data_IF_993489961182
#
_entry.id   IF_993489961182
#
_cell.length_a   1.000
_cell.length_b   1.000
_cell.length_c   1.000
_cell.angle_alpha   90.00
_cell.angle_beta   90.00
_cell.angle_gamma   90.00
#
_symmetry.space_group_name_H-M   'P 1'
#
loop_
_entity.id
_entity.type
_entity.pdbx_description
1 polymer ?
#
# COMPACT_ATOMS: atom_id res chain seq x y z
N UNK A 1 13.71 9.67 -16.04
CA UNK A 1 12.74 9.55 -14.79
C UNK A 1 13.00 10.84 -13.68
N UNK A 2 11.79 11.66 -13.36
CA UNK A 2 11.82 12.93 -12.62
C UNK A 2 12.84 12.12 -11.41
N UNK A 3 13.68 12.64 -10.72
CA UNK A 3 14.20 12.50 -9.69
C UNK A 3 13.34 12.95 -8.71
N UNK A 4 13.13 11.84 -7.36
CA UNK A 4 12.01 11.72 -6.69
C UNK A 4 12.97 12.78 -5.14
N UNK A 5 12.04 13.86 -5.37
CA UNK A 5 12.50 14.98 -4.15
C UNK A 5 12.42 14.36 -2.78
N UNK A 6 12.01 13.26 -2.38
CA UNK A 6 11.99 12.45 -0.79
C UNK A 6 13.06 11.94 -0.97
N UNK A 7 13.27 11.12 -2.25
CA UNK A 7 14.64 10.60 -1.71
C UNK A 7 15.68 11.49 -1.99
N UNK A 8 15.45 12.54 -2.37
CA UNK A 8 16.34 13.28 -2.56
C UNK A 8 16.65 14.08 -1.19
N UNK A 9 15.92 14.62 -0.27
CA UNK A 9 15.69 15.52 0.90
C UNK A 9 16.39 14.19 1.88
N UNK A 10 16.18 12.81 1.51
CA UNK A 10 16.34 11.51 2.52
C UNK A 10 18.26 11.71 2.34
N UNK A 11 18.42 11.57 0.86
CA UNK A 11 20.03 11.56 0.84
C UNK A 11 21.05 12.26 1.36
N UNK A 12 20.49 13.90 1.22
CA UNK A 12 21.10 14.88 1.45
C UNK A 12 21.57 15.01 3.29
N UNK A 13 20.04 14.43 4.32
CA UNK A 13 20.15 14.58 5.62
C UNK A 13 20.23 13.54 6.01
N UNK A 14 19.97 12.66 5.52
CA UNK A 14 20.07 11.22 6.54
C UNK A 14 20.92 10.69 7.38
N UNK A 15 22.13 10.95 7.09
CA UNK A 15 23.58 10.54 7.90
C UNK A 15 23.04 11.49 9.33
N UNK A 16 23.32 13.42 8.67
CA UNK A 16 22.95 13.88 9.52
C UNK A 16 22.46 13.92 11.01
N UNK A 17 20.89 13.86 9.96
CA UNK A 17 19.90 13.22 11.22
C UNK A 17 19.68 12.03 12.07
N UNK A 18 20.86 11.01 11.28
CA UNK A 18 21.24 9.69 12.27
C UNK A 18 21.80 9.92 13.33
N UNK A 19 23.12 10.91 13.07
CA UNK A 19 23.91 11.12 14.31
C UNK A 19 23.32 11.90 15.46
N UNK A 20 22.40 13.23 15.10
CA UNK A 20 21.59 12.97 16.14
C UNK A 20 20.29 12.67 16.73
N UNK A 21 19.57 11.94 16.00
CA UNK A 21 18.37 11.56 16.63
C UNK A 21 18.18 9.97 15.95
N UNK A 22 19.66 9.00 15.87
CA UNK A 22 19.87 7.87 15.60
C UNK A 22 18.93 6.87 17.07
N UNK A 23 19.47 7.18 17.80
CA UNK A 23 18.68 6.41 19.19
C UNK A 23 17.59 7.04 18.97
N UNK A 24 16.38 7.18 18.65
CA UNK A 24 15.24 7.24 18.74
C UNK A 24 14.71 6.98 17.70
N UNK A 25 15.66 6.69 16.68
CA UNK A 25 15.27 6.03 15.14
C UNK A 25 14.70 4.43 15.64
N UNK A 26 13.41 3.75 14.92
CA UNK A 26 13.16 2.81 15.30
C UNK A 26 13.94 2.10 14.21
N UNK A 27 14.15 0.54 14.22
CA UNK A 27 15.59 -0.47 13.68
C UNK A 27 15.08 -0.60 12.58
N UNK A 28 13.45 -0.97 12.27
CA UNK A 28 13.14 -1.17 11.20
C UNK A 28 12.93 0.05 10.12
N UNK A 29 12.74 1.23 10.78
CA UNK A 29 12.53 2.71 9.77
C UNK A 29 14.22 2.64 9.09
N UNK A 30 15.21 2.67 9.94
CA UNK A 30 16.67 2.85 9.19
C UNK A 30 16.70 1.96 8.18
N UNK A 31 16.31 0.71 8.26
CA UNK A 31 16.44 -0.35 7.10
C UNK A 31 15.17 0.15 6.31
N UNK A 32 14.50 0.29 6.19
CA UNK A 32 13.00 1.31 5.32
C UNK A 32 13.63 2.34 4.69
N UNK A 33 14.11 2.93 4.85
CA UNK A 33 15.12 4.62 4.44
C UNK A 33 16.30 4.34 3.52
N UNK A 34 17.17 3.08 4.07
CA UNK A 34 17.92 2.48 3.23
C UNK A 34 17.47 1.97 2.17
N UNK A 35 16.09 1.32 2.24
CA UNK A 35 15.67 0.48 0.59
C UNK A 35 15.59 1.76 0.20
N UNK A 36 14.95 2.83 0.69
CA UNK A 36 14.65 3.75 -0.23
C UNK A 36 15.71 4.64 -1.10
N UNK A 37 16.50 4.65 -0.10
CA UNK A 37 17.73 5.22 -0.55
C UNK A 37 18.44 4.68 -1.88
N UNK A 38 18.65 3.01 -1.83
CA UNK A 38 19.22 1.91 -2.49
C UNK A 38 18.11 2.27 -4.09
N UNK A 39 17.10 2.55 -3.75
CA UNK A 39 16.39 2.02 -5.09
C UNK A 39 16.79 3.02 -6.28
N UNK A 40 16.67 2.11 -7.21
CA UNK A 40 17.34 2.23 -8.50
C UNK A 40 18.68 2.85 -8.60
N UNK A 41 19.83 2.10 -7.30
CA UNK A 41 20.80 2.86 -7.32
C UNK A 41 21.43 1.30 -8.29
N UNK A 42 22.24 1.92 -9.31
CA UNK A 42 23.05 1.12 -10.16
C UNK A 42 23.94 0.58 -9.60
N UNK A 43 24.86 1.22 -8.62
CA UNK A 43 25.68 0.18 -7.93
C UNK A 43 25.40 -1.09 -7.10
N UNK A 44 24.13 -0.87 -6.53
CA UNK A 44 23.36 -1.86 -6.03
C UNK A 44 22.74 -2.91 -6.53
N UNK A 45 22.75 -2.97 -7.56
CA UNK A 45 22.53 -3.92 -8.68
C UNK A 45 21.38 -3.47 -9.55
N UNK A 46 21.55 -4.20 -10.73
CA UNK A 46 20.66 -4.20 -12.20
C UNK A 46 20.29 -5.33 -13.01
N UNK A 47 18.78 -5.29 -13.47
CA UNK A 47 18.96 -5.69 -14.40
C UNK A 47 19.40 -5.24 -16.02
N UNK A 48 20.44 -5.89 -16.65
CA UNK A 48 21.11 -5.44 -18.24
C UNK A 48 20.06 -5.91 -19.35
N UNK A 49 19.96 -5.32 -20.39
CA UNK A 49 19.20 -5.82 -21.60
C UNK A 49 20.21 -5.11 -22.47
N UNK A 50 20.43 -5.92 -23.69
CA UNK A 50 20.85 -5.10 -24.79
C UNK A 50 20.17 -5.54 -26.11
N UNK A 51 20.80 -4.46 -27.38
CA UNK A 51 19.52 -4.52 -28.47
C UNK A 51 20.93 -5.35 -29.54
N UNK A 52 19.90 -6.47 -29.87
CA UNK A 52 20.90 -7.11 -30.81
C UNK A 52 21.33 -6.40 -32.41
N UNK A 53 20.34 -5.59 -32.40
CA UNK A 53 20.60 -4.55 -33.98
C UNK A 53 22.08 -3.78 -34.06
N UNK A 54 21.60 -3.11 -32.53
CA UNK A 54 22.76 -1.62 -32.66
C UNK A 54 23.75 -2.25 -31.09
N UNK A 55 23.52 -3.03 -30.79
CA UNK A 55 24.81 -3.24 -29.44
C UNK A 55 24.66 -2.52 -28.27
N UNK A 56 23.33 -1.60 -28.23
CA UNK A 56 23.38 -0.77 -27.07
C UNK A 56 22.28 -1.39 -25.75
N UNK A 57 23.22 -1.32 -24.90
CA UNK A 57 23.03 -1.60 -23.16
C UNK A 57 21.94 -1.02 -22.70
N UNK A 58 21.10 -1.02 -21.85
CA UNK A 58 20.40 -0.40 -21.08
C UNK A 58 20.58 -1.19 -19.49
N UNK A 59 20.86 -0.55 -18.44
CA UNK A 59 20.66 -1.30 -17.09
C UNK A 59 20.04 -0.25 -16.46
N UNK A 60 18.93 -1.50 -15.57
CA UNK A 60 17.58 -1.13 -14.73
C UNK A 60 17.59 -1.25 -13.16
N UNK A 61 17.85 -0.58 -12.65
CA UNK A 61 18.41 -0.55 -11.27
C UNK A 61 17.40 -1.27 -10.26
N UNK A 62 17.74 -2.41 -9.18
CA UNK A 62 17.20 -2.75 -8.49
C UNK A 62 15.66 -2.08 -8.22
N UNK A 63 14.21 -1.74 -7.89
CA UNK A 63 13.10 -1.40 -7.07
C UNK A 63 13.01 -1.75 -5.66
N UNK A 64 13.12 -0.87 -4.73
CA UNK A 64 12.84 -1.20 -3.49
C UNK A 64 11.28 -2.22 -3.24
N UNK A 65 10.58 -2.03 -3.73
CA UNK A 65 9.07 -2.31 -3.55
C UNK A 65 8.33 -1.59 -2.05
N UNK A 66 9.35 -0.66 -1.73
CA UNK A 66 8.57 -0.01 -0.54
C UNK A 66 7.53 1.16 -0.24
N UNK A 67 6.82 0.55 -0.12
CA UNK A 67 5.02 1.86 0.11
C UNK A 67 5.90 3.61 0.49
N UNK A 68 7.43 3.41 1.14
CA UNK A 68 7.13 4.58 1.58
C UNK A 68 8.24 5.15 0.42
N UNK A 69 8.75 4.51 -0.54
CA UNK A 69 8.96 5.27 -2.12
C UNK A 69 7.97 5.71 -3.25
N UNK A 70 8.34 6.70 -3.61
CA UNK A 70 7.04 7.18 -5.01
C UNK A 70 7.18 6.23 -5.98
N UNK A 71 8.79 5.38 -6.27
CA UNK A 71 9.16 4.95 -7.72
C UNK A 71 8.81 3.43 -6.91
N UNK A 72 9.26 2.81 -6.39
CA UNK A 72 9.50 1.13 -6.17
C UNK A 72 8.07 0.98 -5.69
N UNK A 73 7.43 1.99 -4.63
CA UNK A 73 6.35 1.54 -4.37
C UNK A 73 5.04 1.43 -5.45
N UNK A 74 5.03 2.07 -6.54
CA UNK A 74 3.84 2.26 -7.19
C UNK A 74 3.72 1.14 -7.83
N UNK A 75 4.16 0.29 -8.27
CA UNK A 75 4.32 -0.87 -9.22
C UNK A 75 3.75 -2.59 -7.93
N UNK A 76 4.24 -2.40 -6.76
CA UNK A 76 3.79 -2.46 -6.02
C UNK A 76 2.28 -2.67 -5.56
N UNK A 77 1.57 -1.51 -5.62
CA UNK A 77 0.58 -0.80 -5.43
C UNK A 77 -0.44 -1.66 -6.59
N UNK A 78 0.23 -1.09 -7.94
CA UNK A 78 -0.89 -1.76 -8.96
C UNK A 78 -1.06 -2.76 -8.88
N UNK A 79 -0.19 -3.96 -8.63
CA UNK A 79 -0.02 -5.31 -8.75
C UNK A 79 -1.19 -6.24 -7.43
N UNK A 80 -1.21 -4.94 -6.53
CA UNK A 80 -2.53 -5.69 -5.11
C UNK A 80 -3.51 -4.92 -5.63
N UNK A 81 -3.64 -3.81 -6.62
CA UNK A 81 -4.84 -3.72 -6.54
C UNK A 81 -5.87 -4.59 -7.79
N UNK A 82 -4.77 -4.54 -8.50
CA UNK A 82 -5.30 -6.05 -9.63
C UNK A 82 -5.88 -7.11 -9.06
N UNK A 83 -4.89 -7.77 -8.04
CA UNK A 83 -5.49 -9.19 -7.38
C UNK A 83 -6.43 -8.23 -6.11
N UNK A 84 -6.85 -7.38 -6.05
CA UNK A 84 -7.92 -7.36 -5.05
C UNK A 84 -9.38 -7.20 -6.06
N UNK A 85 -9.25 -6.35 -7.09
CA UNK A 85 -9.87 -6.52 -8.05
C UNK A 85 -11.11 -7.88 -8.27
N UNK A 86 -9.99 -8.62 -8.70
CA UNK A 86 -10.57 -9.89 -9.02
C UNK A 86 -11.13 -11.02 -8.05
N UNK A 87 -10.64 -10.21 -6.79
CA UNK A 87 -11.59 -10.83 -5.62
C UNK A 87 -13.07 -10.28 -5.16
N UNK A 88 -13.04 -8.87 -5.50
CA UNK A 88 -14.45 -8.12 -5.24
C UNK A 88 -15.74 -8.81 -6.18
N UNK A 89 -17.38 -8.91 -5.39
CA UNK A 89 -17.92 -9.39 -6.14
C UNK A 89 -18.70 -8.16 -6.73
N UNK A 90 -19.45 -8.98 -7.67
CA UNK A 90 -20.15 -7.55 -8.87
C UNK A 90 -21.57 -6.91 -7.59
N UNK A 91 -21.17 -6.70 -6.68
CA UNK A 91 -22.30 -5.68 -5.80
C UNK A 91 -21.72 -4.35 -5.75
N UNK A 92 -22.71 -3.41 -5.39
CA UNK A 92 -22.04 -1.74 -4.81
C UNK A 92 -21.67 -2.01 -3.75
N UNK A 93 -20.70 -1.24 -3.61
CA UNK A 93 -19.20 -0.88 -2.50
C UNK A 93 -19.79 0.57 -2.20
N UNK A 94 -19.30 0.96 -0.98
CA UNK A 94 -19.16 1.82 0.33
C UNK A 94 -18.21 2.16 0.51
N UNK A 95 -17.32 3.19 0.09
CA UNK A 95 -16.07 3.69 0.99
C UNK A 95 -17.24 4.67 2.20
N UNK A 96 -16.15 4.06 3.68
CA UNK A 96 -16.34 4.60 4.89
C UNK A 96 -15.12 5.02 5.26
N UNK A 97 -15.21 6.17 6.14
CA UNK A 97 -14.01 6.38 7.18
C UNK A 97 -14.17 6.29 8.74
N UNK A 98 -13.17 5.99 9.33
CA UNK A 98 -13.39 5.38 10.79
C UNK A 98 -12.48 6.06 11.33
N UNK A 99 -12.70 7.60 12.14
CA UNK A 99 -11.66 8.07 12.68
C UNK A 99 -11.47 7.67 14.15
N UNK A 100 -10.17 8.03 14.74
CA UNK A 100 -10.29 8.09 16.57
C UNK A 100 -9.95 9.94 17.18
N UNK A 101 -10.49 9.89 18.23
CA UNK A 101 -10.08 11.24 19.13
C UNK A 101 -8.45 11.20 19.10
N UNK A 102 -8.53 12.38 19.27
CA UNK A 102 -6.81 12.50 19.28
C UNK A 102 -6.22 12.24 20.98
N UNK A 103 -7.45 12.05 21.78
CA UNK A 103 -6.83 11.50 23.07
C UNK A 103 -6.80 9.99 22.87
N UNK A 104 -7.13 9.81 21.90
CA UNK A 104 -6.99 8.36 21.76
C UNK A 104 -5.37 7.55 20.77
N UNK A 105 -5.31 8.91 20.12
CA UNK A 105 -3.43 8.69 19.14
C UNK A 105 -2.39 8.86 20.01
N UNK A 106 -2.46 9.31 21.11
CA UNK A 106 -1.14 8.91 22.29
C UNK A 106 -1.08 7.02 22.26
N UNK A 107 -1.73 6.49 22.59
CA UNK A 107 -2.35 5.30 22.74
C UNK A 107 -1.93 4.14 22.03
N UNK A 108 -2.08 4.61 20.38
CA UNK A 108 -1.48 3.99 18.96
C UNK A 108 0.10 4.47 18.83
N UNK A 109 0.50 5.29 19.24
CA UNK A 109 1.59 5.97 19.07
C UNK A 109 2.53 4.70 19.79
N UNK A 110 2.24 4.98 21.11
CA UNK A 110 2.98 4.18 22.25
C UNK A 110 3.85 3.03 21.99
N UNK A 111 2.51 2.01 21.40
CA UNK A 111 2.73 0.35 21.17
C UNK A 111 1.86 0.45 19.17
N UNK A 112 2.50 0.32 18.34
CA UNK A 112 1.97 0.35 16.83
C UNK A 112 1.35 -0.21 17.21
N UNK A 113 1.69 -2.15 17.53
CA UNK A 113 0.91 -3.21 17.26
C UNK A 113 -0.32 -3.02 17.65
N UNK A 114 -0.84 -1.93 18.52
CA UNK A 114 -2.19 -1.83 18.59
C UNK A 114 -2.93 -1.37 17.95
N UNK A 115 -2.28 -0.87 16.76
CA UNK A 115 -3.10 -0.31 15.16
C UNK A 115 -3.84 -1.65 15.01
N UNK A 116 -3.20 -2.60 15.18
CA UNK A 116 -4.39 -3.82 14.68
C UNK A 116 -5.76 -4.17 15.04
N UNK A 117 -5.74 -3.45 16.42
CA UNK A 117 -6.89 -2.86 16.70
C UNK A 117 -8.16 -2.60 16.00
N UNK A 118 -7.59 -1.14 15.50
CA UNK A 118 -8.61 -0.68 14.59
C UNK A 118 -9.34 -1.12 13.41
N UNK A 119 -8.75 -1.94 12.73
CA UNK A 119 -10.17 -2.39 11.19
C UNK A 119 -10.12 -3.61 11.99
N UNK A 120 -10.10 -4.35 12.92
CA UNK A 120 -10.75 -5.20 13.67
C UNK A 120 -12.25 -4.84 14.08
N UNK A 121 -12.12 -3.35 14.82
CA UNK A 121 -13.38 -2.71 15.56
C UNK A 121 -13.84 -2.02 14.83
N UNK A 122 -13.77 -1.42 13.76
CA UNK A 122 -14.09 -1.26 12.66
C UNK A 122 -15.33 -2.35 11.20
N UNK A 123 -14.57 -3.12 11.28
CA UNK A 123 -15.18 -3.88 10.91
C UNK A 123 -16.57 -4.94 11.62
N UNK A 124 -15.88 -5.21 13.16
CA UNK A 124 -17.27 -5.37 13.94
C UNK A 124 -18.22 -4.76 14.22
N UNK A 125 -17.91 -3.06 14.02
CA UNK A 125 -19.22 -1.91 14.33
C UNK A 125 -19.62 -2.12 12.74
N UNK A 126 -19.38 -2.55 11.93
CA UNK A 126 -20.35 -2.75 10.76
C UNK A 126 -20.59 -4.05 10.48
N UNK A 127 -20.71 -4.98 10.99
CA UNK A 127 -20.94 -6.48 11.02
C UNK A 127 -22.34 -6.56 11.90
N UNK A 128 -21.62 -6.19 12.95
CA UNK A 128 -22.86 -5.87 13.88
C UNK A 128 -23.85 -4.72 14.18
N UNK A 129 -23.32 -4.05 13.26
CA UNK A 129 -25.10 -3.07 12.70
C UNK A 129 -25.43 -4.08 11.86
N UNK A 130 -25.28 -4.74 10.80
CA UNK A 130 -25.96 -4.79 9.53
C UNK A 130 -26.42 -6.46 10.65
N UNK A 131 -26.00 -7.07 11.37
CA UNK A 131 -26.87 -7.91 12.15
C UNK A 131 -28.01 -7.79 13.36
N UNK A 132 -28.13 -6.50 13.36
CA UNK A 132 -29.01 -5.26 14.19
C UNK A 132 -30.44 -5.47 13.33
N UNK A 133 -30.00 -5.84 11.96
CA UNK A 133 -31.34 -5.55 10.84
C UNK A 133 -32.00 -6.44 10.79
N UNK A 134 -31.53 -7.68 10.93
CA UNK A 134 -32.52 -8.97 10.87
C UNK A 134 -31.49 -9.61 11.50
N UNK A 135 -31.96 -9.90 13.14
CA UNK A 135 -31.43 -10.51 14.12
C UNK A 135 -31.07 -12.49 13.36
N UNK A 136 -32.44 -12.84 12.32
CA UNK A 136 -32.66 -14.11 12.34
C UNK A 136 -31.61 -14.41 11.33
N UNK A 137 -31.40 -13.30 10.07
CA UNK A 137 -30.17 -13.51 9.19
C UNK A 137 -28.86 -13.30 9.58
N UNK A 138 -28.69 -12.13 10.39
CA UNK A 138 -27.71 -12.21 10.48
C UNK A 138 -26.45 -11.17 9.26
N UNK A 139 -26.77 -10.71 8.72
CA UNK A 139 -26.65 -10.55 7.17
C UNK A 139 -24.80 -9.98 7.27
N UNK A 140 -23.92 -10.84 6.58
CA UNK A 140 -22.56 -10.50 6.79
C UNK A 140 -21.87 -10.33 5.32
N UNK A 141 -21.82 -8.72 5.64
CA UNK A 141 -21.23 -7.81 4.54
C UNK A 141 -19.63 -8.61 4.19
N UNK A 142 -19.33 -7.75 2.40
CA UNK A 142 -17.69 -7.85 2.35
C UNK A 142 -16.85 -6.80 2.80
N UNK A 143 -15.92 -6.88 3.63
CA UNK A 143 -15.32 -6.09 4.00
C UNK A 143 -13.58 -5.96 3.52
N UNK A 144 -12.85 -4.55 3.09
CA UNK A 144 -11.94 -4.46 3.10
C UNK A 144 -11.44 -3.33 3.90
N UNK A 145 -10.54 -3.23 4.74
CA UNK A 145 -9.81 -2.19 5.12
C UNK A 145 -8.27 -1.67 5.29
N UNK A 146 -8.38 -0.60 5.19
CA UNK A 146 -6.62 0.41 5.01
C UNK A 146 -6.44 0.85 6.35
N UNK A 147 -5.36 0.72 6.75
CA UNK A 147 -4.72 1.58 8.07
C UNK A 147 -3.97 2.74 7.67
N UNK A 148 -4.64 3.66 7.84
CA UNK A 148 -3.77 5.14 7.55
C UNK A 148 -3.34 5.85 9.20
N UNK A 149 -1.97 6.45 9.20
CA UNK A 149 -1.49 7.37 9.96
C UNK A 149 -1.22 8.63 10.35
N UNK A 150 -1.77 8.93 8.76
CA UNK A 150 -0.87 10.55 8.68
C UNK A 150 -2.59 11.33 8.53
N UNK A 151 -2.39 12.58 8.94
CA UNK A 151 -3.13 13.59 8.59
C UNK A 151 -3.05 14.11 6.98
N UNK A 152 -3.28 14.97 6.48
CA UNK A 152 -3.40 15.85 5.05
C UNK A 152 -1.72 16.35 5.84
N UNK A 153 -1.56 17.23 6.97
CA UNK A 153 -0.97 18.15 7.14
C UNK A 153 0.57 16.81 8.17
N UNK A 154 0.31 15.79 7.56
CA UNK A 154 1.93 14.69 7.76
C UNK A 154 1.59 14.69 9.59
N UNK A 155 0.68 14.88 10.24
CA UNK A 155 0.72 14.82 11.82
C UNK A 155 0.39 13.47 12.02
N UNK A 156 0.81 13.02 13.27
CA UNK A 156 -0.11 11.20 14.00
C UNK A 156 -1.67 11.50 13.43
N UNK A 157 -2.18 10.51 12.71
CA UNK A 157 -3.73 10.41 12.84
C UNK A 157 -4.42 9.25 12.18
N UNK A 158 -4.48 8.03 13.21
CA UNK A 158 -4.35 7.16 12.93
C UNK A 158 -5.88 6.91 12.78
N UNK A 159 -6.45 5.88 11.87
CA UNK A 159 -7.68 6.46 11.17
C UNK A 159 -7.96 4.82 9.87
N UNK A 160 -8.66 3.96 9.71
CA UNK A 160 -9.14 3.33 8.94
C UNK A 160 -9.81 4.00 7.75
N UNK A 161 -9.63 3.32 6.41
CA UNK A 161 -10.38 3.06 4.95
C UNK A 161 -11.28 1.90 5.33
N UNK A 162 -12.36 1.84 5.01
CA UNK A 162 -12.97 0.89 4.75
C UNK A 162 -13.90 1.02 3.69
N UNK A 163 -13.71 -0.32 2.59
CA UNK A 163 -14.77 -0.93 1.70
C UNK A 163 -15.10 -1.35 2.31
N UNK A 164 -17.37 -1.14 2.06
CA UNK A 164 -18.17 -2.20 2.09
C UNK A 164 -18.76 -2.40 1.32
N UNK A 165 -19.39 -4.05 1.31
CA UNK A 165 -20.24 -4.36 0.57
C UNK A 165 -21.72 -4.03 0.87
N UNK A 166 -22.53 -2.94 -0.21
CA UNK A 166 -23.77 -2.44 0.12
C UNK A 166 -24.87 -3.47 0.38
N UNK A 167 -24.78 -4.54 1.20
CA UNK A 167 -25.71 -5.49 1.48
C UNK A 167 -24.69 -6.86 2.21
N UNK A 168 -25.14 -7.74 2.12
CA UNK A 168 -24.41 -9.16 2.53
C UNK A 168 -25.27 -10.14 2.65
N UNK A 169 -24.65 -11.48 2.61
CA UNK A 169 -25.28 -12.80 2.82
C UNK A 169 -25.96 -13.25 4.30
N UNK A 170 -26.78 -13.73 4.16
CA UNK A 170 -28.01 -14.05 5.26
C UNK A 170 -27.94 -15.57 5.75
N UNK A 171 -28.38 -16.29 6.44
CA UNK A 171 -28.26 -17.29 6.81
C UNK A 171 -29.11 -18.37 5.78
N UNK A 172 -30.07 -17.73 5.32
CA UNK A 172 -30.90 -18.41 4.00
C UNK A 172 -30.98 -17.69 3.59
N UNK A 173 -30.75 -16.45 3.09
CA UNK A 173 -31.16 -15.47 2.25
C UNK A 173 -29.67 -14.90 1.53
N UNK A 174 -29.25 -15.61 0.25
CA UNK A 174 -27.98 -15.22 -0.53
C UNK A 174 -27.70 -13.88 -0.17
N UNK A 175 -28.61 -13.24 -1.08
CA UNK A 175 -27.77 -11.66 -0.56
C UNK A 175 -29.46 -10.86 -0.20
N UNK A 176 -28.70 -10.23 0.48
CA UNK A 176 -29.65 -8.87 0.67
C UNK A 176 -28.96 -7.24 0.56
N UNK A 177 -29.86 -6.57 -0.36
CA UNK A 177 -29.54 -5.51 -0.51
C UNK A 177 -29.48 -3.92 0.62
N UNK A 178 -28.80 -3.70 1.29
CA UNK A 178 -28.75 -2.23 2.28
C UNK A 178 -28.43 -1.02 1.69
N UNK A 179 -29.50 -0.09 1.40
CA UNK A 179 -29.20 0.88 0.30
C UNK A 179 -28.58 2.20 1.76
N UNK A 180 -28.89 2.27 2.80
CA UNK A 180 -29.01 3.36 3.79
C UNK A 180 -28.15 2.75 4.96
N UNK A 181 -26.89 3.32 5.02
CA UNK A 181 -26.04 3.40 6.19
C UNK A 181 -26.56 4.48 7.36
N UNK A 182 -27.42 3.82 8.63
CA UNK A 182 -26.99 4.85 9.51
C UNK A 182 -25.95 5.20 10.24
N UNK A 183 -25.70 6.45 9.57
CA UNK A 183 -24.59 6.62 10.39
C UNK A 183 -23.84 7.09 12.16
N UNK A 184 -25.08 7.27 12.43
CA UNK A 184 -24.87 7.39 13.90
C UNK A 184 -25.24 6.21 14.46
N UNK A 185 -25.51 5.36 14.14
CA UNK A 185 -25.59 4.08 14.82
C UNK A 185 -24.35 3.53 14.56
N UNK A 186 -23.49 3.55 13.48
CA UNK A 186 -21.92 3.66 13.17
C UNK A 186 -21.20 4.03 14.21
N UNK A 187 -21.35 5.62 14.37
CA UNK A 187 -20.41 5.96 15.26
C UNK A 187 -20.90 6.19 16.72
N UNK A 188 -22.03 5.53 17.28
CA UNK A 188 -21.89 5.02 18.52
C UNK A 188 -21.24 3.91 18.48
N UNK A 189 -21.94 2.98 17.35
CA UNK A 189 -21.20 1.39 17.94
C UNK A 189 -19.56 1.24 17.60
N UNK A 190 -18.85 2.34 16.76
CA UNK A 190 -17.42 2.29 16.53
C UNK A 190 -16.70 2.94 17.52
N UNK A 191 -17.54 4.06 19.02
CA UNK A 191 -17.10 4.09 19.59
C UNK A 191 -17.20 3.23 20.93
N UNK A 192 -17.99 2.62 21.00
CA UNK A 192 -18.04 1.41 22.01
C UNK A 192 -17.65 0.39 21.63
N UNK A 193 -16.80 -0.51 20.93
CA UNK A 193 -16.38 -1.30 19.64
C UNK A 193 -14.79 -1.01 20.26
N UNK A 194 -14.97 0.11 20.24
CA UNK A 194 -13.26 0.40 20.01
C UNK A 194 -12.88 0.49 21.65
N UNK A 195 -13.42 1.43 22.15
CA UNK A 195 -12.82 1.48 23.95
C UNK A 195 -13.62 0.17 24.40
N UNK A 196 -14.25 -0.29 24.32
CA UNK A 196 -14.35 -2.02 24.96
C UNK A 196 -12.70 -2.46 24.58
N UNK A 197 -12.39 -2.91 23.35
CA UNK A 197 -11.47 -3.30 22.93
C UNK A 197 -9.82 -2.33 23.48
N UNK A 198 -10.27 -1.18 23.47
CA UNK A 198 -9.01 -0.36 24.11
C UNK A 198 -8.83 -1.08 25.72
N UNK A 199 -10.25 -1.48 26.58
CA UNK A 199 -9.88 -1.60 27.84
C UNK A 199 -9.25 -2.70 27.98
N UNK A 200 -9.46 -3.74 27.26
CA UNK A 200 -9.57 -5.30 27.02
C UNK A 200 -7.96 -5.04 27.10
N UNK A 201 -7.13 -4.42 25.96
CA UNK A 201 -5.47 -4.40 25.71
C UNK A 201 -4.45 -3.27 27.36
N UNK A 202 -5.30 -2.51 27.26
CA UNK A 202 -5.16 -1.36 28.26
C UNK A 202 -4.71 -2.41 30.00
N UNK A 203 -5.89 -3.24 30.23
CA UNK A 203 -6.07 -3.84 31.54
C UNK A 203 -6.96 -2.22 31.62
N UNK A 204 -8.05 -2.79 33.02
CA UNK A 204 -9.11 -1.87 33.35
C UNK A 204 -8.86 -0.99 34.69
N UNK A 205 -7.96 -0.14 34.00
CA UNK A 205 -7.18 0.72 35.08
C UNK A 205 -8.33 2.29 35.43
N UNK A 206 -8.00 2.43 36.54
CA UNK A 206 -8.57 3.98 36.85
C UNK A 206 -8.32 5.11 35.69
N UNK A 207 -7.48 5.31 35.26
CA UNK A 207 -7.13 5.76 34.25
C UNK A 207 -7.41 6.23 32.71
N UNK A 208 -7.73 4.48 32.45
CA UNK A 208 -8.72 4.04 30.90
C UNK A 208 -10.43 4.03 32.02
N UNK A 209 -10.90 3.75 32.82
CA UNK A 209 -12.00 3.90 33.37
C UNK A 209 -12.49 5.17 32.85
N UNK A 210 -12.26 6.35 33.67
CA UNK A 210 -11.98 7.98 33.69
C UNK A 210 -11.50 8.32 32.02
N UNK A 211 -10.66 7.99 31.20
CA UNK A 211 -10.86 8.72 29.97
C UNK A 211 -12.03 7.80 29.23
N UNK A 212 -12.48 6.35 29.59
CA UNK A 212 -13.36 6.05 28.90
C UNK A 212 -14.60 6.95 29.23
N UNK A 213 -14.90 7.41 30.23
CA UNK A 213 -15.88 8.16 30.73
C UNK A 213 -15.98 9.28 30.22
N UNK A 214 -15.05 10.16 30.44
CA UNK A 214 -14.55 11.46 29.55
C UNK A 214 -15.46 11.33 27.96
N UNK A 215 -14.73 10.28 27.37
CA UNK A 215 -15.09 10.46 26.29
C UNK A 215 -16.57 9.80 25.51
N UNK A 216 -17.19 9.47 26.34
CA UNK A 216 -18.63 9.32 26.30
C UNK A 216 -19.19 10.67 26.79
N UNK A 217 -19.15 10.87 27.52
CA UNK A 217 -19.22 12.39 27.55
C UNK A 217 -19.32 13.44 27.15
N UNK A 218 -18.30 13.45 26.63
CA UNK A 218 -17.65 14.90 25.40
C UNK A 218 -17.95 14.44 23.77
N UNK A 219 -18.10 13.23 23.72
CA UNK A 219 -18.39 12.39 22.10
C UNK A 219 -19.29 11.89 22.28
N UNK A 220 -20.69 12.12 23.01
CA UNK A 220 -22.27 11.49 22.80
C UNK A 220 -22.80 10.89 21.57
N UNK A 221 -22.50 11.87 20.61
CA UNK A 221 -23.09 11.19 19.08
C UNK A 221 -22.21 10.37 18.91
N UNK A 222 -20.85 10.03 19.45
CA UNK A 222 -19.82 9.03 19.21
C UNK A 222 -18.92 9.25 18.52
N UNK A 223 -17.93 8.10 17.88
CA UNK A 223 -16.24 8.95 17.46
C UNK A 223 -16.80 8.74 16.10
N UNK A 224 -16.30 10.16 15.43
CA UNK A 224 -16.55 10.66 13.93
C UNK A 224 -16.61 9.16 12.87
N UNK A 225 -17.68 8.62 11.91
CA UNK A 225 -17.77 7.79 10.59
C UNK A 225 -17.79 8.29 9.99
N UNK A 226 -17.14 8.79 8.59
CA UNK A 226 -17.75 9.57 7.19
C UNK A 226 -17.76 8.14 6.07
N UNK A 227 -19.20 8.43 5.39
CA UNK A 227 -19.18 7.81 4.10
C UNK A 227 -18.52 8.96 3.48
N UNK A 228 -17.70 8.27 2.01
CA UNK A 228 -18.06 8.97 0.87
C UNK A 228 -18.69 7.77 0.03
N UNK A 229 -18.55 8.85 -1.38
CA UNK A 229 -19.63 8.06 -2.79
C UNK A 229 -19.97 6.80 -2.66
N UNK A 230 -20.87 6.35 -3.31
CA UNK A 230 -21.04 5.12 -3.85
C UNK A 230 -20.16 4.71 -4.85
N UNK A 231 -19.14 3.56 -4.39
CA UNK A 231 -18.31 2.50 -5.77
C UNK A 231 -19.37 1.85 -6.71
N UNK A 232 -19.34 2.24 -8.03
CA UNK A 232 -20.14 1.56 -8.69
C UNK A 232 -19.78 0.84 -9.78
N UNK A 233 -18.58 1.17 -9.82
CA UNK A 233 -17.56 0.25 -11.09
C UNK A 233 -15.94 -0.34 -10.18
N UNK A 234 -15.39 -1.09 -11.11
CA UNK A 234 -14.20 -1.55 -10.60
C UNK A 234 -13.29 -0.64 -10.84
N UNK A 235 -13.47 0.10 -11.67
CA UNK A 235 -12.20 1.29 -12.29
C UNK A 235 -12.61 2.23 -11.00
N UNK A 236 -13.28 2.61 -10.33
CA UNK A 236 -13.79 3.25 -9.13
C UNK A 236 -13.22 2.95 -7.97
N UNK A 237 -13.20 1.84 -7.97
CA UNK A 237 -12.71 0.60 -6.45
C UNK A 237 -11.47 1.08 -6.67
N UNK A 238 -11.28 0.99 -7.92
CA UNK A 238 -9.03 0.48 -8.49
C UNK A 238 -8.63 2.00 -7.93
N UNK A 239 -9.18 2.84 -8.59
CA UNK A 239 -8.31 4.42 -8.41
C UNK A 239 -9.01 4.88 -6.61
N UNK A 240 -9.59 4.30 -5.87
CA UNK A 240 -9.85 4.81 -4.95
C UNK A 240 -9.18 4.35 -3.67
N UNK A 241 -8.93 2.64 -3.74
CA UNK A 241 -7.79 1.63 -2.91
C UNK A 241 -6.63 2.00 -3.28
N UNK A 242 -6.01 2.39 -4.86
CA UNK A 242 -4.92 2.84 -5.07
C UNK A 242 -4.31 4.21 -4.57
N UNK A 243 -5.50 4.92 -4.21
CA UNK A 243 -4.67 5.91 -3.18
C UNK A 243 -4.19 5.77 -2.12
N UNK A 244 -5.04 4.82 -1.40
CA UNK A 244 -4.78 4.26 -0.08
C UNK A 244 -3.79 3.29 0.14
N UNK A 245 -3.86 2.53 -0.37
CA UNK A 245 -2.62 1.07 -0.11
C UNK A 245 -1.33 1.17 -0.23
N UNK A 246 -0.91 2.09 -1.55
CA UNK A 246 0.46 2.55 -1.83
C UNK A 246 1.15 3.44 -1.92
N UNK A 247 0.45 4.70 -1.56
CA UNK A 247 1.31 6.27 -1.21
C UNK A 247 1.68 6.34 -0.10
N UNK A 248 2.93 6.53 0.05
CA UNK A 248 3.90 7.41 0.83
C UNK A 248 2.84 8.54 1.65
N UNK A 249 3.18 8.85 2.55
CA UNK A 249 2.51 9.65 3.27
C UNK A 249 2.06 11.15 2.84
N UNK A 250 3.10 11.63 2.14
CA UNK A 250 3.01 12.48 0.71
C UNK A 250 3.74 11.93 -0.58
N UNK A 251 2.49 13.08 -1.42
CA UNK A 251 2.70 12.49 -2.93
C UNK A 251 3.81 13.88 -3.17
N UNK A 252 4.54 13.46 -3.93
CA UNK A 252 5.80 14.13 -4.75
C UNK A 252 5.06 15.66 -5.07
N UNK A 253 4.05 15.54 -5.58
CA UNK A 253 3.54 17.16 -6.30
C UNK A 253 3.02 17.49 -4.95
N UNK A 254 2.86 17.53 -3.86
CA UNK A 254 2.87 18.01 -2.58
C UNK A 254 3.86 18.94 -2.07
N UNK A 255 5.39 17.97 -2.40
CA UNK A 255 6.72 19.15 -2.28
C UNK A 255 7.08 19.77 -3.53
N UNK A 256 6.44 21.20 -2.46
CA UNK A 256 6.76 22.50 -3.59
C UNK A 256 8.10 22.60 -3.88
N UNK A 257 8.70 22.68 -2.71
CA UNK A 257 10.68 22.89 -2.94
C UNK A 257 11.15 22.41 -1.74
N UNK A 258 12.74 22.38 -1.85
CA UNK A 258 13.44 22.17 -1.26
C UNK A 258 14.82 22.68 -1.75
N UNK A 259 15.26 23.18 -0.62
CA UNK A 259 16.72 24.30 -0.96
C UNK A 259 18.10 23.63 -0.46
N UNK A 260 17.66 22.47 0.32
CA UNK A 260 18.86 21.39 1.07
C UNK A 260 18.82 21.67 2.21
N UNK A 261 18.43 22.87 3.02
CA UNK A 261 17.65 23.03 4.27
C UNK A 261 16.51 23.01 4.92
N UNK A 262 15.39 23.55 4.41
CA UNK A 262 14.21 23.79 4.23
C UNK A 262 13.45 22.94 3.16
N UNK A 263 12.42 22.43 3.80
CA UNK A 263 11.21 21.57 2.75
C UNK A 263 10.01 22.44 2.31
N UNK A 264 9.46 22.91 1.86
CA UNK A 264 8.26 23.59 1.46
C UNK A 264 7.27 22.61 0.72
N UNK A 265 5.92 22.51 1.69
CA UNK A 265 4.80 21.43 0.74
C UNK A 265 3.55 21.88 1.41
N UNK A 266 2.74 21.81 0.38
CA UNK A 266 1.37 22.05 0.54
C UNK A 266 0.18 20.53 1.04
N UNK A 267 -0.52 21.49 1.63
CA UNK A 267 -2.17 20.27 1.60
C UNK A 267 -3.30 21.60 1.81
N UNK A 268 -4.56 21.06 1.99
CA UNK A 268 -5.77 21.47 1.75
C UNK A 268 -5.90 21.35 3.24
N UNK A 269 -6.28 21.88 3.82
CA UNK A 269 -7.11 22.45 5.58
C UNK A 269 -8.38 21.31 5.08
N UNK A 270 -8.78 20.92 6.55
CA UNK A 270 -10.33 20.36 6.14
C UNK A 270 -11.22 21.14 6.61
N UNK A 271 -11.07 21.76 7.47
CA UNK A 271 -11.65 22.75 8.46
C UNK A 271 -12.32 23.93 7.47
N UNK A 272 -11.68 24.20 6.40
CA UNK A 272 -11.91 25.48 5.24
C UNK A 272 -12.02 25.12 4.01
N UNK A 273 -11.20 23.75 3.60
CA UNK A 273 -10.54 23.74 2.70
C UNK A 273 -9.73 24.34 2.22
N UNK A 274 -9.05 25.28 2.59
CA UNK A 274 -8.08 26.54 2.05
C UNK A 274 -6.56 25.60 1.68
N UNK A 275 -5.72 25.98 1.09
CA UNK A 275 -4.14 25.24 0.61
C UNK A 275 -3.89 26.22 1.37
N UNK A 276 -2.66 25.07 2.50
CA UNK A 276 -1.79 25.56 3.29
C UNK A 276 -0.14 25.30 2.03
N UNK A 277 0.44 26.16 2.22
CA UNK A 277 1.61 25.98 2.10
C UNK A 277 3.12 26.23 3.34
N UNK A 278 3.45 24.83 4.16
CA UNK A 278 4.23 25.14 5.37
C UNK A 278 5.88 25.13 4.58
N UNK A 279 6.30 25.72 5.21
CA UNK A 279 8.03 25.44 5.17
C UNK A 279 8.80 25.12 6.51
N UNK A 280 9.43 23.90 6.42
CA UNK A 280 9.91 23.46 7.43
C UNK A 280 11.40 23.41 7.97
N UNK A 281 12.10 22.76 8.20
CA UNK A 281 13.45 22.37 7.93
C UNK A 281 13.27 20.65 7.95
N UNK A 282 14.46 20.36 7.28
CA UNK A 282 14.06 19.19 6.34
C UNK A 282 14.11 17.62 7.67
N UNK A 283 14.84 18.02 8.64
CA UNK A 283 14.71 16.91 9.97
C UNK A 283 13.24 16.97 10.66
N UNK A 284 12.62 18.17 10.41
CA UNK A 284 11.49 18.04 11.19
C UNK A 284 10.25 17.24 10.06
N UNK A 285 10.94 17.62 8.69
CA UNK A 285 10.06 16.80 7.50
C UNK A 285 10.11 15.05 7.75
N UNK A 286 11.54 15.11 7.84
CA UNK A 286 12.07 13.76 7.76
C UNK A 286 11.33 13.03 9.08
N UNK A 287 11.29 13.75 10.30
CA UNK A 287 10.35 13.07 11.45
C UNK A 287 9.09 12.96 11.42
N UNK A 288 8.32 13.92 10.63
CA UNK A 288 6.93 13.93 10.47
C UNK A 288 6.51 12.47 9.20
N UNK A 289 8.06 12.73 8.05
CA UNK A 289 7.57 11.28 7.13
C UNK A 289 7.66 9.98 7.83
N UNK A 290 8.69 9.87 8.55
CA UNK A 290 9.27 8.11 8.95
C UNK A 290 8.54 7.96 10.13
N UNK A 291 7.81 8.62 10.38
CA UNK A 291 6.76 7.98 11.68
C UNK A 291 5.44 7.54 11.39
N UNK A 292 5.50 7.48 10.20
CA UNK A 292 4.28 6.41 9.45
C UNK A 292 4.41 5.43 8.58
N UNK A 293 6.07 5.02 8.92
CA UNK A 293 6.80 3.64 8.45
C UNK A 293 6.07 2.62 9.60
N UNK A 294 5.68 1.58 9.05
CA UNK A 294 4.99 0.80 9.53
C UNK A 294 6.00 -0.49 10.55
N UNK A 295 5.47 -0.94 11.62
CA UNK A 295 6.57 -2.30 12.02
C UNK A 295 6.81 -2.78 10.86
N UNK A 296 7.70 -3.74 10.89
CA UNK A 296 7.90 -4.94 9.82
C UNK A 296 6.89 -6.00 10.08
N UNK A 297 6.86 -6.52 8.62
CA UNK A 297 5.32 -7.20 8.69
C UNK A 297 4.33 -6.99 9.32
N UNK A 298 3.91 -5.63 9.45
CA UNK A 298 2.54 -5.06 10.17
C UNK A 298 1.54 -5.08 8.35
N UNK A 299 0.77 -5.92 8.94
CA UNK A 299 -0.42 -5.92 7.70
C UNK A 299 -1.83 -4.84 7.82
N UNK A 300 -0.53 -3.47 6.68
CA UNK A 300 -1.88 -2.58 6.95
C UNK A 300 -3.33 -2.63 6.45
N UNK A 301 -3.53 -3.87 5.85
CA UNK A 301 -5.03 -4.39 4.69
C UNK A 301 -5.15 -5.31 5.57
N UNK A 302 -6.65 -5.65 5.77
CA UNK A 302 -7.67 -6.90 6.52
C UNK A 302 -8.49 -6.91 5.61
N UNK A 303 -9.11 -8.28 5.19
CA UNK A 303 -10.54 -8.87 4.95
C UNK A 303 -10.85 -9.52 6.09
N UNK A 304 -12.39 -8.86 5.66
CA UNK A 304 -13.57 -9.59 6.94
C UNK A 304 -15.14 -9.93 6.34
N UNK A 305 -15.88 -10.41 6.52
CA UNK A 305 -16.58 -11.36 6.25
C UNK A 305 -16.32 -11.87 4.96
N UNK A 306 -17.25 -11.70 4.02
CA UNK A 306 -17.35 -12.13 2.83
C UNK A 306 -15.56 -12.67 2.42
N UNK A 307 -15.14 -11.23 2.27
CA UNK A 307 -14.02 -11.18 1.80
C UNK A 307 -12.71 -11.79 2.14
N UNK A 308 -12.94 -12.88 3.95
CA UNK A 308 -12.31 -13.14 4.90
C UNK A 308 -11.43 -14.24 3.76
N UNK A 309 -10.07 -13.86 3.92
CA UNK A 309 -9.23 -15.37 2.94
C UNK A 309 -9.46 -16.61 3.37
N UNK A 310 -10.65 -17.08 4.71
CA UNK A 310 -10.89 -18.14 5.19
C UNK A 310 -12.44 -18.74 4.78
N UNK A 311 -12.74 -17.62 4.39
CA UNK A 311 -14.33 -17.37 3.65
C UNK A 311 -14.46 -17.96 2.12
N UNK A 312 -14.56 -19.46 1.83
CA UNK A 312 -15.22 -19.36 0.66
C UNK A 312 -16.79 -19.00 -0.36
N UNK A 313 -17.55 -18.02 0.35
CA UNK A 313 -18.45 -17.44 -0.32
C UNK A 313 -18.19 -16.37 -1.11
N UNK A 314 -17.13 -15.82 -0.92
CA UNK A 314 -16.82 -14.67 -2.24
C UNK A 314 -16.59 -15.84 -3.67
N UNK A 315 -16.87 -17.08 -3.45
CA UNK A 315 -16.33 -17.45 -4.84
C UNK A 315 -17.84 -18.29 -5.40
N UNK A 316 -19.17 -17.99 -4.60
CA UNK A 316 -20.54 -18.20 -5.21
C UNK A 316 -20.79 -16.79 -6.02
N UNK A 317 -20.13 -15.89 -5.76
CA UNK A 317 -20.46 -14.56 -5.98
C UNK A 317 -20.25 -14.12 -7.42
N UNK A 318 -20.87 -13.79 -8.71
CA UNK A 318 -20.17 -12.81 -10.23
C UNK A 318 -19.22 -12.21 -9.65
N UNK A 319 -18.36 -12.28 -9.93
CA UNK A 319 -16.94 -11.06 -9.58
C UNK A 319 -17.23 -9.70 -10.57
N UNK A 320 -16.65 -8.48 -9.82
CA UNK A 320 -16.26 -7.49 -10.17
C UNK A 320 -16.05 -7.45 -11.89
N UNK A 321 -15.18 -7.85 -11.79
CA UNK A 321 -13.96 -7.81 -13.17
C UNK A 321 -13.82 -9.35 -13.46
N UNK A 322 -14.39 -9.65 -15.12
CA UNK A 322 -14.64 -10.91 -15.68
C UNK A 322 -12.67 -11.55 -15.70
N UNK A 323 -13.25 -12.85 -15.74
CA UNK A 323 -11.51 -13.89 -15.45
C UNK A 323 -11.03 -13.41 -16.53
N UNK A 324 -11.36 -13.27 -17.99
CA UNK A 324 -11.04 -13.17 -19.29
C UNK A 324 -9.96 -11.84 -19.16
N UNK A 325 -10.82 -9.92 -18.39
CA UNK A 325 -9.98 -9.45 -18.64
C UNK A 325 -9.11 -9.41 -17.49
N UNK A 326 -9.40 -10.13 -16.22
CA UNK A 326 -8.06 -10.13 -15.18
C UNK A 326 -6.92 -11.09 -15.68
N UNK A 327 -7.03 -12.40 -16.18
CA UNK A 327 -6.11 -12.95 -16.83
C UNK A 327 -5.16 -11.98 -18.00
N UNK A 328 -6.24 -11.06 -18.80
CA UNK A 328 -5.32 -9.95 -19.21
C UNK A 328 -4.73 -8.77 -18.84
N UNK A 329 -4.87 -8.54 -18.12
CA UNK A 329 -4.50 -7.55 -16.80
C UNK A 329 -3.57 -8.46 -16.23
N UNK A 330 -2.92 -9.68 -16.03
CA UNK A 330 -2.22 -10.08 -15.37
C UNK A 330 -1.37 -10.29 -16.56
N UNK A 331 -1.31 -10.80 -17.58
CA UNK A 331 -0.37 -10.83 -18.59
C UNK A 331 0.23 -9.90 -19.43
N UNK A 332 -0.62 -8.79 -19.28
CA UNK A 332 -0.35 -7.14 -19.44
C UNK A 332 0.57 -6.63 -17.66
N UNK A 333 0.53 -7.43 -17.23
CA UNK A 333 1.14 -7.28 -15.53
C UNK A 333 2.55 -7.80 -15.76
N UNK A 334 3.01 -8.51 -16.87
CA UNK A 334 4.79 -8.46 -16.90
C UNK A 334 5.27 -7.20 -16.67
N UNK A 335 6.56 -7.11 -16.47
CA UNK A 335 7.33 -5.96 -15.38
C UNK A 335 7.59 -5.04 -16.64
N UNK A 336 7.65 -5.44 -17.72
CA UNK A 336 8.00 -4.58 -18.51
C UNK A 336 6.59 -3.56 -19.09
N UNK A 337 5.57 -4.25 -19.14
CA UNK A 337 4.13 -3.10 -19.62
C UNK A 337 3.72 -2.44 -18.42
N UNK A 338 4.25 -2.75 -16.80
CA UNK A 338 3.81 -2.41 -15.66
C UNK A 338 4.85 -0.95 -15.66
N UNK A 339 6.47 -1.03 -16.42
CA UNK A 339 6.79 -0.07 -16.33
C UNK A 339 6.55 1.13 -17.39
N UNK A 340 6.06 0.72 -18.53
CA UNK A 340 5.94 0.97 -19.67
C UNK A 340 4.09 2.26 -18.73
N UNK A 341 3.25 1.53 -18.80
CA UNK A 341 2.43 2.20 -17.86
C UNK A 341 1.99 2.35 -16.79
N UNK A 342 3.32 3.04 -15.92
CA UNK A 342 3.38 3.44 -14.88
C UNK A 342 4.10 4.84 -15.12
N UNK A 343 5.42 4.80 -16.04
CA UNK A 343 6.11 6.01 -15.99
C UNK A 343 6.11 6.46 -17.38
N UNK A 344 5.43 5.76 -18.59
CA UNK A 344 4.98 6.20 -20.18
C UNK A 344 6.63 5.44 -20.79
N UNK A 345 7.71 4.63 -19.90
CA UNK A 345 8.96 4.14 -20.66
C UNK A 345 8.96 3.01 -21.00
N UNK A 346 9.00 2.23 -22.28
CA UNK A 346 9.25 0.86 -22.30
C UNK A 346 10.66 0.18 -22.12
N UNK A 347 11.06 -0.38 -20.77
CA UNK A 347 12.30 -1.11 -20.50
C UNK A 347 12.94 -1.78 -21.53
N UNK A 348 12.47 -2.22 -22.13
CA UNK A 348 12.53 -3.10 -23.42
C UNK A 348 13.12 -2.87 -24.47
N UNK A 349 12.55 -1.49 -25.01
CA UNK A 349 12.93 -0.98 -26.02
C UNK A 349 14.09 -0.04 -26.38
N UNK A 350 15.29 -0.34 -27.29
CA UNK A 350 16.04 0.37 -27.43
C UNK A 350 15.86 2.06 -27.42
N UNK A 351 16.78 2.99 -26.84
CA UNK A 351 17.09 4.24 -26.94
C UNK A 351 17.06 4.70 -28.06
N UNK A 352 18.03 4.03 -28.92
CA UNK A 352 18.81 4.19 -30.13
C UNK A 352 18.44 4.18 -31.28
N UNK A 353 18.10 2.65 -31.60
CA UNK A 353 16.85 2.06 -33.09
C UNK A 353 15.92 1.66 -32.30
N UNK A 354 15.23 2.22 -31.35
CA UNK A 354 13.71 1.77 -31.07
C UNK A 354 13.05 0.00 -31.09
N UNK A 355 14.29 -0.40 -31.29
CA UNK A 355 14.02 -2.00 -31.68
C UNK A 355 13.78 -2.74 -30.44
N UNK A 356 13.50 -4.41 -30.23
CA UNK A 356 13.34 -4.61 -28.78
C UNK A 356 14.74 -5.08 -28.38
N UNK A 357 14.68 -4.98 -27.08
CA UNK A 357 16.33 -5.29 -26.34
C UNK A 357 16.08 -6.96 -25.43
N UNK A 358 16.75 -7.48 -25.80
CA UNK A 358 16.48 -8.98 -25.13
C UNK A 358 17.14 -8.72 -23.61
N UNK A 359 16.50 -9.66 -22.56
CA UNK A 359 17.38 -9.79 -21.51
C UNK A 359 18.95 -10.42 -21.67
N UNK A 360 19.52 -9.58 -20.73
CA UNK A 360 21.37 -10.01 -20.87
C UNK A 360 21.52 -10.63 -19.68
N UNK A 361 21.63 -9.96 -18.44
CA UNK A 361 22.33 -10.49 -17.18
C UNK A 361 21.78 -9.78 -16.15
N UNK A 362 21.77 -10.38 -15.14
CA UNK A 362 21.59 -9.77 -13.85
C UNK A 362 22.75 -9.69 -12.58
N UNK A 363 23.05 -7.86 -12.56
CA UNK A 363 23.88 -7.82 -11.96
C UNK A 363 24.18 -7.46 -10.42
N UNK A 364 24.24 -7.99 -9.55
CA UNK A 364 24.53 -7.61 -8.06
C UNK A 364 25.23 -6.69 -7.19
N UNK A 365 24.92 -5.82 -6.55
CA UNK A 365 26.45 -4.77 -6.22
C UNK A 365 27.31 -5.67 -5.54
N UNK A 366 27.11 -6.57 -4.62
CA UNK A 366 27.54 -7.12 -3.86
C UNK A 366 28.09 -8.58 -4.48
N UNK A 367 27.47 -8.93 -5.42
CA UNK A 367 27.92 -10.56 -5.80
C UNK A 367 28.46 -10.41 -7.53
N UNK A 368 27.64 -9.34 -7.89
CA UNK A 368 28.62 -9.17 -9.41
C UNK A 368 27.51 -9.90 -10.54
N UNK A 369 27.97 -10.14 -11.55
CA UNK A 369 27.50 -10.69 -12.86
C UNK A 369 26.85 -12.33 -12.37
N UNK A 370 25.14 -12.69 -12.49
CA UNK A 370 25.16 -13.64 -12.53
C UNK A 370 24.84 -14.68 -13.72
N UNK A 371 25.37 -14.01 -14.98
CA UNK A 371 26.09 -14.61 -16.08
C UNK A 371 27.65 -15.13 -16.18
N UNK A 372 28.47 -14.71 -15.11
CA UNK A 372 29.83 -14.67 -15.14
C UNK A 372 30.20 -16.10 -13.63
N UNK A 373 29.18 -15.68 -12.96
CA UNK A 373 28.71 -16.78 -11.93
C UNK A 373 28.55 -18.31 -12.70
N UNK A 374 27.76 -18.09 -13.55
CA UNK A 374 26.82 -19.54 -14.13
C UNK A 374 27.73 -20.02 -15.29
N UNK A 375 28.73 -19.14 -16.04
CA UNK A 375 29.73 -19.39 -16.68
C UNK A 375 30.68 -20.22 -15.77
N UNK A 376 31.04 -19.62 -14.28
CA UNK A 376 32.06 -20.78 -14.08
C UNK A 376 32.08 -21.62 -13.21
N UNK A 377 30.56 -21.94 -12.32
CA UNK A 377 29.96 -22.97 -12.21
C UNK A 377 29.69 -24.29 -13.06
N UNK A 378 29.31 -23.90 -14.15
CA UNK A 378 28.68 -24.72 -15.24
C UNK A 378 29.40 -24.64 -16.71
N UNK A 379 29.66 -25.57 -17.17
CA UNK A 379 30.46 -25.72 -18.59
C UNK A 379 28.85 -26.02 -19.45
N UNK A 380 28.71 -25.09 -20.21
CA UNK A 380 27.62 -24.47 -21.16
C UNK A 380 28.16 -24.89 -22.86
N UNK A 381 27.58 -25.54 -23.05
CA UNK A 381 28.22 -26.35 -24.68
C UNK A 381 28.55 -24.91 -26.17
N UNK A 382 26.94 -24.30 -25.05
CA UNK A 382 26.26 -23.13 -26.37
C UNK A 382 26.26 -21.75 -25.27
N UNK A 383 25.86 -20.60 -26.02
CA UNK A 383 25.99 -19.82 -25.20
C UNK A 383 23.90 -19.25 -24.85
N UNK A 384 22.97 -20.00 -25.99
CA UNK A 384 21.83 -19.89 -25.90
C UNK A 384 21.44 -20.91 -24.59
N UNK A 385 22.04 -22.06 -24.14
CA UNK A 385 22.02 -22.57 -23.17
C UNK A 385 22.16 -21.78 -21.51
N UNK A 386 23.01 -21.02 -21.41
CA UNK A 386 23.51 -20.14 -20.81
C UNK A 386 22.89 -18.91 -20.92
N UNK A 387 22.10 -18.55 -21.33
CA UNK A 387 21.09 -17.58 -21.62
C UNK A 387 19.50 -18.29 -21.07
N UNK A 388 19.43 -19.20 -21.25
CA UNK A 388 18.30 -20.06 -20.88
C UNK A 388 18.10 -20.36 -19.17
N UNK A 389 19.20 -20.71 -18.70
CA UNK A 389 19.37 -20.58 -17.29
C UNK A 389 19.91 -19.49 -16.66
N UNK A 390 20.10 -18.33 -17.41
CA UNK A 390 19.94 -16.84 -16.58
C UNK A 390 18.56 -16.39 -16.24
N UNK A 391 17.88 -16.96 -17.55
CA UNK A 391 16.60 -16.50 -17.77
C UNK A 391 15.64 -17.28 -16.40
N UNK A 392 15.79 -18.52 -16.48
CA UNK A 392 15.13 -19.49 -15.43
C UNK A 392 15.62 -18.77 -13.63
N UNK A 393 16.65 -18.45 -13.70
CA UNK A 393 17.47 -17.78 -12.46
C UNK A 393 16.76 -16.55 -12.00
N UNK A 394 16.54 -15.62 -13.04
CA UNK A 394 15.64 -14.34 -12.66
C UNK A 394 14.18 -14.68 -12.51
N UNK A 395 13.69 -15.86 -13.10
CA UNK A 395 11.70 -15.72 -12.72
C UNK A 395 11.54 -16.88 -11.26
N UNK A 396 12.87 -17.49 -11.42
CA UNK A 396 12.82 -18.56 -10.45
C UNK A 396 12.83 -16.83 -8.55
N UNK A 397 13.66 -16.01 -8.94
CA UNK A 397 14.20 -15.20 -7.82
C UNK A 397 13.06 -13.91 -7.65
N UNK A 398 12.19 -14.56 -8.78
CA UNK A 398 10.94 -13.56 -8.87
C UNK A 398 11.49 -11.84 -9.74
N UNK A 399 12.25 -11.56 -10.32
CA UNK A 399 12.87 -10.37 -10.70
C UNK A 399 12.40 -10.10 -12.54
N UNK A 400 12.79 -11.14 -12.89
CA UNK A 400 11.37 -11.55 -14.22
C UNK A 400 10.10 -12.04 -13.82
N UNK A 401 9.07 -11.40 -14.49
CA UNK A 401 7.71 -12.07 -14.20
C UNK A 401 7.27 -13.13 -15.30
N UNK A 402 7.54 -14.15 -15.38
CA UNK A 402 7.03 -15.50 -17.05
C UNK A 402 7.50 -14.94 -18.05
N UNK A 403 8.29 -15.10 -18.26
CA UNK A 403 8.41 -14.76 -20.23
C UNK A 403 8.65 -16.33 -20.14
N UNK A 404 7.81 -17.09 -20.92
CA UNK A 404 7.99 -18.18 -21.90
C UNK A 404 8.57 -17.44 -22.56
N UNK A 405 9.87 -17.31 -23.64
CA UNK A 405 10.46 -17.18 -24.78
C UNK A 405 9.74 -18.09 -26.04
N UNK A 406 8.75 -17.71 -26.92
CA UNK A 406 8.46 -18.43 -27.64
C UNK A 406 10.23 -19.15 -28.81
N UNK A 407 10.11 -20.54 -28.66
CA UNK A 407 11.12 -20.98 -29.45
C UNK A 407 11.17 -19.89 -31.01
N UNK A 408 11.97 -19.56 -31.45
CA UNK A 408 11.87 -19.32 -32.87
C UNK A 408 12.25 -21.12 -33.47
N UNK A 409 11.34 -21.22 -34.22
CA UNK A 409 11.82 -22.27 -35.50
C UNK A 409 12.33 -21.21 -36.58
#
# INVERSE_FOLDING_TARGET
>A
MKKSKIKLILKDNWLAFLKIYGKKVRKNVKKEVEKVLACGDLSKGYIEFICDSCKESKKVGFSCKSRFCTSGGKVYTDNWIDNMLGNLINVKHRHIVFTIPEELRKFFGMNRQRLKILPKCAAKAVTSWMHSLNKSQQFTPGIVTVIHTFGRDLKWNPHVHMIVTEGGKGKTIEWRHIRHFAFEALRKRWQKVLLDEITIVSGDNKKMKALKNKLYKEKNKGFYVHAKTEIKSAKTAAKYVGRYVGRPAIAESRIVDYDGVNVTFKYTRHEDNEEVIETIHAYEFIKKLIIHIPEKNFKMIRYFGIYSRRSKEKNNFIKMIDEKILRLRKSLGKWEYRILATFGVNPCKCSKCNKNMRFYDIVYGNYGSIREHLKKKFIFEAEERLEEAIEIYAITKGILSGRIIPKTT
#
